data_IF_906297897716
#
_entry.id   IF_906297897716
#
_cell.length_a   1.000
_cell.length_b   1.000
_cell.length_c   1.000
_cell.angle_alpha   90.00
_cell.angle_beta   90.00
_cell.angle_gamma   90.00
#
_symmetry.space_group_name_H-M   'P 1'
#
loop_
_entity.id
_entity.type
_entity.pdbx_description
1 polymer ?
#
# COMPACT_ATOMS: atom_id res chain seq x y z
N UNK A 1 9.89 45.92 0.69
CA UNK A 1 9.53 44.40 1.71
C UNK A 1 10.13 44.69 3.14
N UNK A 2 9.93 44.55 3.95
CA UNK A 2 10.89 44.44 5.10
C UNK A 2 10.33 42.99 5.67
N UNK A 3 11.86 42.54 5.98
CA UNK A 3 11.84 41.18 6.77
C UNK A 3 11.68 41.10 8.32
N UNK A 4 10.21 41.23 8.61
CA UNK A 4 10.00 41.50 10.26
C UNK A 4 10.25 40.76 11.01
N UNK A 5 11.85 39.33 10.73
CA UNK A 5 12.21 38.29 11.07
C UNK A 5 12.96 37.43 10.11
N UNK A 6 14.25 36.92 11.22
CA UNK A 6 15.17 36.84 10.93
C UNK A 6 14.52 35.75 9.78
N UNK A 7 14.87 35.62 8.12
CA UNK A 7 14.86 34.98 7.24
C UNK A 7 16.04 34.14 7.32
N UNK A 8 16.43 32.74 7.35
CA UNK A 8 17.52 32.05 6.88
C UNK A 8 17.02 31.07 5.25
N UNK A 9 17.34 31.58 4.00
CA UNK A 9 17.51 31.01 3.06
C UNK A 9 19.07 30.40 2.60
N UNK A 10 18.72 29.10 2.01
CA UNK A 10 19.90 28.45 1.76
C UNK A 10 20.21 28.97 0.27
N UNK A 11 21.29 29.09 -0.19
CA UNK A 11 21.54 29.73 -1.21
C UNK A 11 22.04 27.97 -2.28
N UNK A 12 22.62 28.25 -3.30
CA UNK A 12 22.55 27.46 -4.35
C UNK A 12 24.45 26.77 -3.77
N UNK A 13 24.97 25.29 -3.67
CA UNK A 13 26.23 24.83 -3.55
C UNK A 13 26.40 25.01 -5.00
N UNK A 14 27.93 25.56 -5.48
CA UNK A 14 28.83 25.37 -6.41
C UNK A 14 28.30 23.74 -6.91
N UNK A 15 29.22 23.42 -8.07
CA UNK A 15 29.17 21.78 -8.34
C UNK A 15 30.02 21.07 -7.84
N UNK A 16 31.00 22.12 -7.73
CA UNK A 16 32.22 21.13 -6.70
C UNK A 16 31.66 21.14 -5.49
N UNK A 17 31.29 22.12 -4.80
CA UNK A 17 30.65 21.85 -3.49
C UNK A 17 29.39 21.00 -3.36
N UNK A 18 29.05 20.75 -4.36
CA UNK A 18 27.52 19.54 -4.11
C UNK A 18 28.20 18.24 -4.09
N UNK A 19 29.25 17.81 -5.35
CA UNK A 19 29.85 16.67 -5.02
C UNK A 19 30.38 16.71 -3.86
N UNK A 20 31.14 17.30 -3.37
CA UNK A 20 31.86 17.06 -1.98
C UNK A 20 31.25 16.58 -0.90
N UNK A 21 29.98 17.41 -0.70
CA UNK A 21 29.38 17.56 0.56
C UNK A 21 27.99 16.94 0.37
N UNK A 22 27.56 17.19 -0.74
CA UNK A 22 26.10 16.89 -1.49
C UNK A 22 25.42 16.08 -0.83
N UNK A 23 25.96 14.72 -0.38
CA UNK A 23 25.69 13.33 0.33
C UNK A 23 25.81 13.28 1.66
N UNK A 24 26.21 14.80 2.32
CA UNK A 24 26.73 14.56 4.12
C UNK A 24 24.87 14.97 4.39
N UNK A 25 24.33 14.47 5.38
CA UNK A 25 23.38 14.36 6.75
C UNK A 25 23.57 15.81 7.21
N UNK A 26 22.38 16.45 7.27
CA UNK A 26 22.99 18.00 8.32
C UNK A 26 23.77 17.47 9.82
N UNK A 27 23.76 16.32 10.47
CA UNK A 27 24.22 16.09 11.71
C UNK A 27 25.63 16.12 11.10
N UNK A 28 26.37 15.63 10.21
CA UNK A 28 27.55 15.05 9.83
C UNK A 28 28.83 16.34 8.96
N UNK A 29 27.72 17.35 9.02
CA UNK A 29 28.21 18.77 8.62
C UNK A 29 29.18 19.23 9.95
N UNK A 30 30.83 19.84 9.52
CA UNK A 30 31.58 20.36 10.09
C UNK A 30 30.44 21.95 10.59
N UNK A 31 30.78 22.97 11.44
CA UNK A 31 30.21 24.33 11.45
C UNK A 31 30.86 24.61 9.95
N UNK A 32 31.67 25.19 9.75
CA UNK A 32 32.44 25.61 8.32
C UNK A 32 31.78 24.92 6.95
N UNK A 33 31.31 23.58 7.19
CA UNK A 33 30.53 23.36 5.84
C UNK A 33 29.01 24.02 6.02
N UNK A 34 28.53 23.82 7.30
CA UNK A 34 27.13 24.20 8.16
C UNK A 34 27.20 26.17 7.24
N UNK A 35 28.52 27.12 7.42
CA UNK A 35 28.54 27.89 6.92
C UNK A 35 28.37 28.08 5.64
N UNK A 36 28.91 27.32 4.99
CA UNK A 36 28.86 27.08 3.53
C UNK A 36 27.64 26.66 2.63
N UNK A 37 26.52 26.06 3.76
CA UNK A 37 25.45 25.58 3.19
C UNK A 37 24.51 26.94 3.37
N UNK A 38 24.66 28.32 4.23
CA UNK A 38 23.91 29.00 4.88
C UNK A 38 23.86 30.26 4.16
N UNK A 39 24.71 30.57 2.73
CA UNK A 39 24.90 31.41 2.30
C UNK A 39 23.37 32.19 1.44
N UNK A 40 22.87 33.33 1.33
CA UNK A 40 21.45 33.48 1.18
C UNK A 40 21.45 33.24 -0.02
N UNK A 41 20.30 33.11 -0.83
CA UNK A 41 20.47 33.23 -2.62
C UNK A 41 20.80 34.80 -2.59
N UNK A 42 21.82 34.71 -3.99
CA UNK A 42 22.29 35.87 -4.16
C UNK A 42 23.45 35.83 -5.51
N UNK A 43 22.48 36.39 -6.82
CA UNK A 43 22.87 36.52 -8.09
C UNK A 43 24.00 37.55 -8.26
N UNK A 44 24.48 38.50 -7.47
CA UNK A 44 25.09 39.68 -7.70
C UNK A 44 26.36 39.07 -7.36
N UNK A 45 27.12 40.20 -8.05
CA UNK A 45 28.74 40.65 -7.89
C UNK A 45 29.06 41.40 -6.56
N UNK A 46 28.40 42.32 -6.35
CA UNK A 46 28.45 42.97 -5.09
C UNK A 46 28.23 41.99 -3.67
N UNK A 47 29.39 42.47 -3.01
CA UNK A 47 29.70 41.82 -1.35
C UNK A 47 29.16 43.05 -0.33
N UNK A 48 28.37 42.72 0.51
CA UNK A 48 27.90 43.30 1.79
C UNK A 48 28.54 42.45 2.43
N UNK A 49 29.36 42.99 3.74
CA UNK A 49 29.99 42.74 4.54
C UNK A 49 31.15 40.99 4.63
N UNK A 50 31.68 40.98 3.52
CA UNK A 50 32.28 40.01 2.91
C UNK A 50 31.32 38.80 2.51
N UNK A 51 29.82 39.14 2.06
CA UNK A 51 28.98 38.23 1.55
C UNK A 51 28.58 38.65 0.48
N UNK A 52 27.96 37.97 -0.79
CA UNK A 52 28.02 38.64 -1.87
C UNK A 52 26.09 38.65 -1.80
N UNK A 53 25.84 39.82 -2.19
CA UNK A 53 24.52 40.45 -1.34
C UNK A 53 23.46 39.84 -1.56
N UNK A 54 22.74 39.84 -0.36
CA UNK A 54 21.47 38.92 -0.40
C UNK A 54 20.43 39.53 -1.69
N UNK A 55 19.56 38.29 -2.02
CA UNK A 55 18.30 38.89 -2.75
C UNK A 55 17.40 37.31 -2.54
N UNK A 56 16.17 37.99 -2.63
CA UNK A 56 15.05 36.76 -2.90
C UNK A 56 14.59 36.79 -4.04
N UNK A 57 14.82 35.46 -4.92
CA UNK A 57 14.18 35.84 -6.51
C UNK A 57 13.06 36.02 -6.69
N UNK A 58 12.46 36.93 -7.51
CA UNK A 58 11.09 37.58 -7.65
C UNK A 58 10.31 36.05 -8.50
N UNK A 59 11.02 34.96 -8.91
CA UNK A 59 10.35 33.65 -8.93
C UNK A 59 10.08 33.07 -7.62
N UNK A 60 10.26 33.54 -6.56
CA UNK A 60 10.19 32.74 -5.12
C UNK A 60 9.07 33.86 -4.60
N UNK A 61 9.11 34.64 -4.68
CA UNK A 61 8.05 35.52 -4.27
C UNK A 61 6.80 35.27 -5.07
N UNK A 62 6.99 35.28 -6.40
CA UNK A 62 5.49 35.02 -7.68
C UNK A 62 5.66 33.67 -7.08
N UNK A 63 6.08 32.72 -6.74
CA UNK A 63 5.37 31.07 -6.47
C UNK A 63 4.84 31.16 -4.92
N UNK A 64 5.02 31.53 -4.00
CA UNK A 64 4.40 31.72 -2.65
C UNK A 64 3.74 32.29 -2.84
N UNK A 65 3.72 34.04 -3.40
CA UNK A 65 2.12 34.98 -3.64
C UNK A 65 1.26 34.06 -4.17
N UNK A 66 1.70 33.24 -5.27
CA UNK A 66 0.75 32.42 -6.37
C UNK A 66 0.50 31.00 -5.38
N UNK A 67 0.55 30.60 -4.70
CA UNK A 67 0.47 29.07 -4.06
C UNK A 67 -0.64 29.62 -2.85
N UNK A 68 -0.41 31.16 -2.28
CA UNK A 68 -1.27 31.68 -1.50
C UNK A 68 -2.84 32.00 -2.21
N UNK A 69 -2.54 32.58 -3.27
CA UNK A 69 -4.02 33.16 -4.36
C UNK A 69 -4.49 31.40 -4.48
N UNK A 70 -3.64 31.11 -4.89
CA UNK A 70 -4.50 29.50 -5.38
C UNK A 70 -5.07 28.67 -4.04
N UNK A 71 -4.80 29.37 -2.48
CA UNK A 71 -5.60 28.48 -1.68
C UNK A 71 -6.63 29.09 -1.67
N UNK A 72 -6.56 30.44 -1.65
CA UNK A 72 -7.69 31.42 -1.20
C UNK A 72 -8.78 31.20 -2.19
N UNK A 73 -8.29 31.38 -3.49
CA UNK A 73 -9.28 31.42 -4.59
C UNK A 73 -9.98 30.19 -5.05
N UNK A 74 -9.35 28.73 -4.21
CA UNK A 74 -9.87 27.57 -4.65
C UNK A 74 -9.12 27.76 -6.47
N UNK A 75 -8.01 27.58 -6.63
CA UNK A 75 -7.34 27.31 -7.34
C UNK A 75 -7.35 25.79 -7.71
N UNK A 76 -7.67 25.37 -9.38
CA UNK A 76 -7.73 24.10 -9.87
C UNK A 76 -6.17 23.41 -9.64
N UNK A 77 -6.89 21.94 -8.98
CA UNK A 77 -5.96 21.03 -8.33
C UNK A 77 -5.28 20.38 -9.12
N UNK A 78 -3.95 20.58 -9.68
CA UNK A 78 -3.46 20.06 -10.50
C UNK A 78 -2.91 18.55 -10.38
N UNK A 79 -2.44 18.03 -10.86
CA UNK A 79 -1.37 16.07 -10.75
C UNK A 79 -1.92 15.26 -9.52
N UNK A 80 -2.92 15.11 -9.68
CA UNK A 80 -3.42 14.53 -8.76
C UNK A 80 -3.65 12.64 -9.08
N UNK A 81 -3.13 12.18 -8.49
CA UNK A 81 -2.92 10.62 -9.40
C UNK A 81 -4.81 9.83 -9.14
N UNK A 82 -4.52 9.40 -10.38
CA UNK A 82 -5.60 8.05 -10.67
C UNK A 82 -5.53 7.22 -9.93
N UNK A 83 -4.12 6.72 -9.82
CA UNK A 83 -4.09 5.37 -8.46
C UNK A 83 -2.83 5.60 -7.34
N UNK A 84 -2.83 4.45 -6.83
CA UNK A 84 -3.21 3.36 -6.84
C UNK A 84 -4.63 3.48 -5.91
N UNK A 85 -5.63 2.73 -6.38
CA UNK A 85 -6.89 2.55 -5.40
C UNK A 85 -6.41 2.28 -4.20
N UNK A 86 -7.11 2.99 -3.12
CA UNK A 86 -6.45 3.14 -1.62
C UNK A 86 -7.20 1.41 -1.26
N UNK A 87 -6.36 0.82 -0.59
CA UNK A 87 -6.55 -0.23 0.28
C UNK A 87 -6.21 -0.46 1.76
N UNK A 88 -7.00 -1.09 2.83
CA UNK A 88 -6.16 -0.86 4.08
C UNK A 88 -5.98 -2.41 4.78
N UNK A 89 -5.40 -2.53 5.60
CA UNK A 89 -5.99 -3.69 6.96
C UNK A 89 -5.08 -3.13 8.09
N UNK A 90 -5.98 -3.37 9.02
CA UNK A 90 -5.87 -2.68 10.54
C UNK A 90 -5.65 -3.73 11.68
N UNK A 91 -4.82 -5.23 11.43
CA UNK A 91 -4.59 -5.99 11.98
C UNK A 91 -3.22 -5.59 13.23
N UNK A 92 -3.91 -5.86 14.62
CA UNK A 92 -3.67 -5.61 15.74
C UNK A 92 -3.44 -3.98 16.14
N UNK A 93 -4.34 -2.97 15.01
CA UNK A 93 -4.09 -1.78 14.89
C UNK A 93 -4.57 -1.52 16.36
N UNK A 94 -4.35 0.10 16.76
CA UNK A 94 -4.04 0.50 18.18
C UNK A 94 -5.98 0.50 18.46
N UNK A 95 -6.21 0.97 19.95
CA UNK A 95 -7.44 1.42 20.37
C UNK A 95 -8.14 2.52 19.60
N UNK A 96 -7.46 3.29 19.15
CA UNK A 96 -7.42 4.82 18.65
C UNK A 96 -7.14 4.86 17.32
N UNK A 97 -7.10 4.09 15.89
CA UNK A 97 -7.25 3.44 15.11
C UNK A 97 -8.49 3.76 14.19
N UNK A 98 -8.82 4.74 13.40
CA UNK A 98 -10.35 4.72 13.09
C UNK A 98 -10.39 3.30 12.05
N UNK A 99 -9.33 3.24 11.46
CA UNK A 99 -9.91 1.67 10.69
C UNK A 99 -9.71 0.49 11.20
N UNK A 100 -9.73 0.32 12.53
CA UNK A 100 -9.52 -1.11 13.22
C UNK A 100 -11.33 -1.66 13.29
N UNK A 101 -12.14 -0.51 13.54
CA UNK A 101 -13.55 -1.14 12.97
C UNK A 101 -14.06 -1.80 12.22
N UNK A 102 -13.80 -0.60 11.16
CA UNK A 102 -14.53 -1.01 9.47
C UNK A 102 -13.58 -1.92 9.23
N UNK A 103 -12.47 -2.43 9.59
CA UNK A 103 -11.24 -3.90 9.26
C UNK A 103 -11.94 -5.20 9.91
N UNK A 104 -12.27 -4.68 11.24
CA UNK A 104 -13.02 -5.96 11.79
C UNK A 104 -14.16 -6.17 11.91
N UNK A 105 -15.19 -5.26 11.49
CA UNK A 105 -16.69 -5.31 11.03
C UNK A 105 -16.87 -6.17 9.55
N UNK A 106 -15.95 -6.36 8.79
CA UNK A 106 -15.44 -7.25 7.77
C UNK A 106 -14.71 -8.62 8.11
N UNK A 107 -13.74 -8.68 8.30
CA UNK A 107 -13.15 -10.09 8.47
C UNK A 107 -13.26 -10.58 10.06
N UNK A 108 -14.12 -9.55 10.89
CA UNK A 108 -14.52 -10.56 11.92
C UNK A 108 -13.53 -10.39 12.98
N UNK A 109 -14.10 -11.13 14.14
CA UNK A 109 -12.97 -10.45 15.07
C UNK A 109 -11.90 -12.00 15.45
N UNK A 110 -10.79 -11.69 14.91
CA UNK A 110 -9.99 -12.82 15.17
C UNK A 110 -9.80 -13.65 13.46
N UNK A 111 -10.36 -13.30 12.68
CA UNK A 111 -10.89 -13.76 11.53
C UNK A 111 -11.93 -14.58 11.11
N UNK A 112 -12.90 -14.37 12.30
CA UNK A 112 -14.36 -15.60 12.49
C UNK A 112 -15.01 -15.24 11.09
N UNK A 113 -14.82 -14.43 10.12
CA UNK A 113 -15.64 -14.26 8.92
C UNK A 113 -14.68 -14.85 7.68
N UNK A 114 -13.59 -14.74 8.32
CA UNK A 114 -12.23 -15.46 7.22
C UNK A 114 -13.04 -16.74 6.67
N UNK A 115 -13.27 -17.22 5.40
CA UNK A 115 -13.06 -18.49 5.02
C UNK A 115 -11.84 -18.74 4.23
N UNK A 116 -11.39 -20.35 3.75
CA UNK A 116 -10.62 -20.76 2.80
C UNK A 116 -10.96 -21.41 1.81
N UNK A 117 -10.18 -21.74 0.45
CA UNK A 117 -11.27 -22.47 -0.50
C UNK A 117 -10.17 -22.24 -1.80
N UNK A 118 -10.70 -22.65 -2.88
CA UNK A 118 -9.33 -22.45 -4.42
C UNK A 118 -10.11 -21.75 -5.38
N UNK A 119 -9.23 -21.26 -6.18
CA UNK A 119 -10.23 -20.69 -7.41
C UNK A 119 -10.64 -21.37 -8.19
N UNK A 120 -11.77 -21.31 -9.00
CA UNK A 120 -11.89 -22.00 -10.06
C UNK A 120 -12.41 -21.08 -11.33
N UNK A 121 -12.20 -20.80 -12.49
CA UNK A 121 -12.02 -20.20 -13.49
C UNK A 121 -13.49 -20.72 -14.07
N UNK A 122 -14.56 -20.12 -14.49
CA UNK A 122 -16.19 -20.78 -15.47
C UNK A 122 -15.66 -19.82 -16.17
N UNK A 123 -15.70 -19.72 -17.97
CA UNK A 123 -15.63 -18.24 -18.68
C UNK A 123 -14.80 -17.59 -18.30
N UNK A 124 -15.50 -16.40 -17.63
CA UNK A 124 -14.81 -14.86 -17.85
C UNK A 124 -14.78 -14.87 -16.58
N UNK A 125 -15.80 -15.48 -15.38
CA UNK A 125 -16.43 -15.32 -14.09
C UNK A 125 -15.06 -16.05 -13.05
N UNK A 126 -14.45 -15.53 -12.57
CA UNK A 126 -14.09 -16.73 -11.26
C UNK A 126 -14.95 -16.68 -10.37
N UNK A 127 -14.72 -17.89 -9.14
CA UNK A 127 -14.97 -18.55 -8.73
C UNK A 127 -14.46 -19.04 -7.52
N UNK A 128 -14.95 -19.98 -5.82
CA UNK A 128 -13.91 -20.08 -5.01
C UNK A 128 -15.11 -21.33 -4.66
N UNK A 129 -14.26 -22.29 -4.51
CA UNK A 129 -14.70 -23.84 -4.45
C UNK A 129 -14.69 -23.79 -2.95
N UNK A 130 -14.67 -23.99 -1.62
CA UNK A 130 -14.44 -24.00 -0.48
C UNK A 130 -13.96 -25.00 -0.52
N UNK A 131 -12.56 -24.52 0.56
CA UNK A 131 -11.92 -25.77 1.60
C UNK A 131 -12.44 -26.54 2.62
N UNK A 132 -12.23 -27.90 2.37
CA UNK A 132 -12.82 -28.63 4.26
C UNK A 132 -12.40 -27.51 5.25
N UNK A 133 -13.41 -27.45 6.25
CA UNK A 133 -12.52 -26.74 7.58
C UNK A 133 -12.67 -28.29 8.27
N UNK A 134 -11.59 -28.03 9.68
CA UNK A 134 -11.99 -28.44 10.65
C UNK A 134 -13.27 -29.29 10.98
N UNK A 135 -14.16 -28.59 11.10
CA UNK A 135 -15.38 -28.60 11.64
C UNK A 135 -15.82 -29.92 10.71
N UNK A 136 -16.52 -29.91 9.37
CA UNK A 136 -16.63 -30.88 8.58
C UNK A 136 -15.52 -32.40 8.88
N UNK A 137 -14.35 -32.17 9.05
CA UNK A 137 -13.45 -33.60 9.63
C UNK A 137 -14.03 -33.97 10.54
N UNK A 138 -14.78 -33.22 11.70
CA UNK A 138 -14.91 -33.60 12.86
C UNK A 138 -13.77 -33.25 14.32
N UNK A 139 -12.90 -32.31 13.43
CA UNK A 139 -12.00 -32.11 14.44
C UNK A 139 -12.29 -30.76 15.48
N UNK A 140 -12.29 -30.83 16.32
CA UNK A 140 -12.52 -29.63 17.74
C UNK A 140 -11.65 -28.17 17.26
N UNK A 141 -12.18 -27.59 15.97
CA UNK A 141 -11.74 -26.22 15.67
C UNK A 141 -12.71 -25.68 15.11
N UNK A 142 -13.09 -24.17 14.78
CA UNK A 142 -13.90 -23.97 14.11
C UNK A 142 -13.13 -22.72 13.08
N UNK A 143 -11.85 -22.65 12.81
CA UNK A 143 -11.54 -21.92 12.28
C UNK A 143 -10.88 -22.45 10.74
N UNK A 144 -11.18 -21.36 9.73
CA UNK A 144 -11.50 -22.44 8.33
C UNK A 144 -10.21 -22.64 7.44
N UNK A 145 -9.02 -22.82 7.84
CA UNK A 145 -7.73 -23.00 8.17
C UNK A 145 -6.78 -23.31 9.10
N UNK A 146 -5.90 -24.20 9.00
CA UNK A 146 -5.28 -24.87 10.45
C UNK A 146 -3.64 -23.67 10.23
N UNK A 147 -2.80 -23.50 11.45
CA UNK A 147 -1.67 -22.65 11.08
C UNK A 147 -0.45 -23.77 11.92
N UNK A 148 0.39 -23.84 10.88
CA UNK A 148 1.70 -24.50 10.82
C UNK A 148 2.68 -23.46 11.50
N UNK A 149 3.41 -23.84 12.43
CA UNK A 149 4.60 -22.97 13.26
C UNK A 149 5.56 -23.37 12.35
N UNK A 150 6.03 -22.36 11.69
CA UNK A 150 7.69 -22.58 11.07
C UNK A 150 8.47 -23.28 11.91
N UNK A 151 9.08 -23.76 12.91
CA UNK A 151 9.74 -24.32 13.79
C UNK A 151 8.99 -26.10 13.53
N UNK A 152 8.43 -26.45 13.31
CA UNK A 152 7.73 -27.29 12.68
C UNK A 152 7.80 -28.13 11.51
N UNK A 153 8.52 -27.30 11.09
CA UNK A 153 8.78 -28.17 9.18
C UNK A 153 10.44 -27.91 9.43
N UNK A 154 10.71 -29.37 9.39
CA UNK A 154 12.68 -29.68 8.88
C UNK A 154 12.73 -28.60 8.02
N UNK A 155 13.62 -29.02 7.62
CA UNK A 155 14.34 -28.37 6.22
C UNK A 155 14.52 -29.15 5.00
N UNK A 156 13.99 -30.32 5.52
CA UNK A 156 13.64 -31.26 4.47
C UNK A 156 12.30 -31.72 3.93
N UNK A 157 11.52 -31.49 4.97
CA UNK A 157 10.25 -32.12 5.08
C UNK A 157 9.55 -31.58 3.55
N UNK A 158 9.62 -30.20 2.83
CA UNK A 158 9.24 -29.38 2.05
C UNK A 158 10.18 -28.74 0.97
N UNK A 159 10.46 -29.56 -0.13
CA UNK A 159 11.15 -28.90 -1.36
C UNK A 159 11.18 -27.84 -1.93
N UNK A 160 11.80 -26.81 -1.71
CA UNK A 160 12.00 -25.89 -2.23
C UNK A 160 11.30 -24.75 -0.78
N UNK A 161 10.78 -24.67 -0.10
CA UNK A 161 10.44 -24.63 1.40
C UNK A 161 11.38 -23.57 1.82
N UNK A 162 10.98 -22.27 1.42
CA UNK A 162 12.01 -21.10 2.47
C UNK A 162 11.04 -20.67 3.54
N UNK A 163 12.23 -20.42 4.65
CA UNK A 163 11.92 -20.05 6.31
C UNK A 163 11.55 -18.27 5.69
N UNK A 164 10.98 -17.63 6.99
CA UNK A 164 10.93 -16.39 6.88
C UNK A 164 12.13 -15.46 6.74
N UNK A 165 12.98 -15.66 7.87
CA UNK A 165 14.13 -15.25 8.18
C UNK A 165 15.39 -15.77 6.72
N UNK A 166 14.80 -16.13 5.86
CA UNK A 166 15.43 -16.63 4.53
C UNK A 166 16.04 -15.21 3.94
N UNK A 167 17.66 -14.30 3.54
CA UNK A 167 17.47 -13.50 2.59
C UNK A 167 16.72 -13.32 0.98
N UNK A 168 16.59 -14.77 0.72
CA UNK A 168 15.90 -15.32 -0.38
C UNK A 168 14.27 -15.26 -0.32
N UNK A 169 13.62 -14.58 0.88
CA UNK A 169 12.33 -15.34 0.98
C UNK A 169 11.47 -14.60 0.27
N UNK A 170 10.81 -15.25 -0.33
CA UNK A 170 9.55 -14.74 -1.31
C UNK A 170 8.02 -15.58 -1.00
N UNK A 171 7.52 -15.08 -1.07
CA UNK A 171 5.54 -15.66 -0.76
C UNK A 171 5.48 -16.97 -1.60
N UNK A 172 5.63 -18.02 -0.86
CA UNK A 172 5.55 -19.58 -1.43
C UNK A 172 4.45 -20.43 -1.51
N UNK A 173 3.80 -21.08 -2.04
CA UNK A 173 2.47 -22.13 -2.05
C UNK A 173 3.66 -23.44 -2.55
N UNK A 174 2.85 -24.52 -1.26
CA UNK A 174 3.65 -25.54 -1.65
C UNK A 174 1.99 -26.48 -1.04
N UNK A 175 2.20 -27.80 -1.92
CA UNK A 175 1.00 -28.99 -1.64
C UNK A 175 1.99 -29.74 -0.70
N UNK A 176 1.00 -30.02 0.11
CA UNK A 176 1.52 -30.80 1.01
C UNK A 176 0.64 -31.79 1.72
N UNK A 177 1.40 -32.80 2.32
CA UNK A 177 0.24 -34.42 3.33
C UNK A 177 1.44 -33.85 4.79
N UNK A 178 0.40 -34.12 5.32
CA UNK A 178 0.34 -33.71 7.11
C UNK A 178 -0.58 -34.73 8.22
N UNK A 179 0.17 -34.52 9.43
CA UNK A 179 -1.18 -35.30 10.29
C UNK A 179 -1.29 -34.37 11.10
N UNK A 180 -2.13 -34.62 11.97
CA UNK A 180 -3.18 -33.68 13.13
C UNK A 180 -2.94 -34.43 14.13
N UNK A 181 -2.82 -33.51 15.76
CA UNK A 181 -2.92 -34.13 16.83
C UNK A 181 -4.00 -33.20 17.23
N UNK A 182 -4.53 -33.62 18.63
CA UNK A 182 -5.71 -33.43 19.31
C UNK A 182 -5.14 -32.78 20.51
N UNK A 183 -5.44 -31.46 20.73
CA UNK A 183 -5.01 -31.20 22.04
C UNK A 183 -6.13 -30.59 22.68
N UNK A 184 -5.86 -30.13 24.20
CA UNK A 184 -6.22 -28.94 25.17
C UNK A 184 -6.06 -28.36 25.55
N UNK A 185 -6.64 -26.65 25.32
CA UNK A 185 -5.91 -25.37 25.81
C UNK A 185 -6.75 -24.76 26.48
N UNK A 186 -6.49 -23.46 26.95
CA UNK A 186 -7.19 -22.74 27.93
C UNK A 186 -8.36 -22.50 27.07
N UNK A 187 -8.70 -22.24 25.89
CA UNK A 187 -9.95 -21.68 25.37
C UNK A 187 -10.49 -23.00 25.17
N UNK A 188 -10.49 -24.15 25.20
CA UNK A 188 -11.17 -25.61 25.07
C UNK A 188 -9.82 -26.43 24.31
N UNK A 189 -10.87 -27.81 23.82
CA UNK A 189 -10.23 -28.59 22.52
C UNK A 189 -9.65 -27.74 21.00
N UNK A 190 -8.48 -27.95 20.71
CA UNK A 190 -8.12 -27.77 19.70
C UNK A 190 -7.07 -28.80 18.60
N UNK A 191 -7.10 -28.47 17.45
CA UNK A 191 -6.62 -29.88 16.38
C UNK A 191 -5.20 -29.02 16.10
N UNK A 192 -4.28 -29.14 16.12
CA UNK A 192 -2.77 -28.69 15.94
C UNK A 192 -2.03 -29.61 14.82
N UNK A 193 -1.34 -29.37 13.78
CA UNK A 193 -0.74 -29.99 12.57
C UNK A 193 0.99 -30.77 13.68
N UNK A 194 1.23 -31.87 13.40
CA UNK A 194 2.05 -32.43 14.50
C UNK A 194 3.23 -32.52 13.47
N UNK A 195 2.56 -33.20 12.19
CA UNK A 195 3.94 -33.51 11.17
C UNK A 195 3.50 -33.00 9.25
N UNK A 196 4.64 -32.42 8.96
CA UNK A 196 4.26 -32.10 7.47
C UNK A 196 5.27 -32.61 6.52
N UNK A 197 5.07 -32.71 5.22
CA UNK A 197 6.02 -32.81 4.46
C UNK A 197 5.24 -32.57 3.25
N UNK A 198 6.04 -32.75 2.16
CA UNK A 198 5.45 -32.91 0.82
C UNK A 198 4.23 -33.69 0.49
N UNK A 199 3.82 -33.53 -0.78
CA UNK A 199 2.45 -33.77 -1.09
C UNK A 199 2.96 -35.45 -0.93
N UNK A 200 3.94 -36.22 -1.43
CA UNK A 200 4.39 -37.40 -1.42
C UNK A 200 5.12 -38.01 -0.13
N UNK A 201 4.62 -37.41 1.11
CA UNK A 201 5.36 -37.93 2.13
C UNK A 201 4.29 -38.72 2.93
N UNK A 202 3.22 -39.15 2.07
CA UNK A 202 2.39 -40.10 2.95
C UNK A 202 1.38 -39.64 3.89
N UNK A 203 1.43 -38.97 4.60
CA UNK A 203 0.35 -38.33 5.58
C UNK A 203 -0.90 -38.81 5.48
N UNK A 204 -1.72 -39.02 5.86
CA UNK A 204 -3.57 -38.69 5.67
C UNK A 204 -3.92 -37.68 5.09
N UNK A 205 -4.00 -36.75 5.72
CA UNK A 205 -4.24 -35.46 5.10
C UNK A 205 -3.13 -34.75 4.09
N UNK A 206 -4.18 -34.03 3.30
CA UNK A 206 -4.20 -33.30 1.61
C UNK A 206 -4.01 -31.74 2.20
N UNK A 207 -3.42 -30.69 1.56
CA UNK A 207 -3.69 -29.30 1.86
C UNK A 207 -2.72 -28.64 0.89
N UNK A 208 -2.92 -27.37 1.32
CA UNK A 208 -2.07 -26.22 0.33
C UNK A 208 -1.54 -25.18 1.93
N UNK A 209 0.29 -25.14 2.10
CA UNK A 209 0.82 -24.61 2.93
C UNK A 209 1.27 -23.23 1.74
N UNK A 210 0.51 -22.02 2.71
CA UNK A 210 -0.09 -20.75 2.31
C UNK A 210 1.26 -19.77 2.82
N UNK A 211 2.36 -19.17 2.31
CA UNK A 211 3.81 -18.62 2.98
C UNK A 211 3.35 -17.18 2.70
N UNK A 212 2.61 -16.61 2.93
CA UNK A 212 2.52 -15.17 2.68
C UNK A 212 3.16 -13.97 2.88
N UNK A 213 4.03 -14.02 3.25
CA UNK A 213 5.03 -12.66 3.25
C UNK A 213 5.90 -12.97 4.74
N UNK A 214 6.69 -12.10 4.74
CA UNK A 214 7.44 -12.09 6.24
C UNK A 214 7.28 -11.25 6.71
N UNK A 215 7.01 -9.86 6.22
CA UNK A 215 6.83 -8.69 7.16
C UNK A 215 8.37 -8.02 7.52
N UNK A 216 9.47 -8.58 6.92
CA UNK A 216 10.91 -7.93 7.08
C UNK A 216 10.83 -6.31 6.07
N UNK A 217 9.82 -6.30 5.33
CA UNK A 217 9.91 -5.11 4.21
C UNK A 217 10.05 -3.66 4.94
N UNK A 218 8.96 -4.11 6.38
CA UNK A 218 8.64 -2.53 6.89
C UNK A 218 9.36 -2.45 8.15
N UNK A 219 10.40 -3.74 8.70
CA UNK A 219 11.37 -3.63 9.58
C UNK A 219 12.07 -2.87 9.54
N UNK A 220 13.37 -2.87 10.79
CA UNK A 220 14.47 -2.04 10.69
C UNK A 220 15.93 -3.17 9.97
N UNK A 221 16.76 -2.30 9.56
CA UNK A 221 17.75 -3.55 9.23
C UNK A 221 18.38 -4.49 10.49
N UNK A 222 18.15 -5.86 10.00
CA UNK A 222 18.40 -6.93 10.62
C UNK A 222 17.51 -7.19 11.56
N UNK A 223 16.35 -6.72 11.70
CA UNK A 223 15.49 -7.29 12.03
C UNK A 223 14.46 -8.86 11.84
N UNK A 224 14.60 -9.73 12.74
CA UNK A 224 13.71 -11.04 12.19
C UNK A 224 12.65 -11.17 12.19
N UNK A 225 11.72 -11.36 11.09
CA UNK A 225 10.36 -11.88 10.84
C UNK A 225 9.51 -11.73 12.41
N UNK A 226 8.37 -11.54 12.55
CA UNK A 226 7.87 -11.40 13.58
C UNK A 226 7.00 -12.89 13.14
N UNK A 227 6.38 -12.79 12.08
CA UNK A 227 5.58 -13.99 11.92
C UNK A 227 6.72 -15.73 12.34
N UNK A 228 5.55 -16.17 13.12
CA UNK A 228 6.00 -17.85 13.13
C UNK A 228 5.23 -18.50 13.02
N UNK A 229 4.63 -18.64 12.33
CA UNK A 229 3.24 -19.45 11.46
C UNK A 229 3.23 -19.21 10.25
N UNK A 230 2.78 -20.09 9.09
CA UNK A 230 2.23 -20.72 7.97
C UNK A 230 0.74 -20.60 8.10
N UNK A 231 -0.07 -20.74 7.21
CA UNK A 231 -1.14 -21.05 7.00
C UNK A 231 -1.17 -21.83 6.38
N UNK A 232 -2.54 -23.19 6.84
CA UNK A 232 -2.41 -24.80 5.80
C UNK A 232 -4.15 -23.96 5.45
N UNK A 233 -4.41 -24.51 3.83
CA UNK A 233 -5.60 -24.70 3.40
C UNK A 233 -5.61 -26.08 3.45
N UNK A 234 -7.17 -26.43 3.95
CA UNK A 234 -7.45 -27.87 4.05
C UNK A 234 -7.90 -28.24 2.37
N UNK A 235 -7.82 -29.67 1.83
CA UNK A 235 -8.25 -29.82 0.15
C UNK A 235 -9.36 -29.46 -0.12
N UNK A 236 -9.55 -28.94 -1.54
CA UNK A 236 -10.89 -28.59 -1.50
C UNK A 236 -12.23 -29.84 -1.07
N UNK A 237 -13.04 -28.71 -0.81
CA UNK A 237 -14.25 -29.36 -0.87
C UNK A 237 -14.77 -29.53 -1.94
N UNK A 238 -14.67 -31.03 -2.70
CA UNK A 238 -15.92 -31.67 -4.03
C UNK A 238 -17.41 -31.58 -3.88
N UNK A 239 -18.04 -31.37 -2.70
CA UNK A 239 -19.53 -31.32 -2.47
C UNK A 239 -19.70 -30.50 -2.10
N UNK A 240 -18.92 -29.19 -1.52
CA UNK A 240 -19.50 -28.27 -1.52
C UNK A 240 -19.92 -27.35 -3.51
N UNK A 241 -20.68 -26.24 -3.35
CA UNK A 241 -21.08 -25.57 -4.33
C UNK A 241 -20.32 -24.66 -4.31
N UNK A 242 -19.82 -24.26 -5.50
CA UNK A 242 -18.87 -22.91 -5.95
C UNK A 242 -19.36 -21.98 -5.86
N UNK A 243 -18.88 -20.86 -5.09
CA UNK A 243 -19.21 -19.47 -4.92
C UNK A 243 -18.93 -18.38 -5.99
N UNK A 244 -19.93 -17.50 -6.55
CA UNK A 244 -19.27 -16.77 -7.15
C UNK A 244 -18.49 -15.67 -6.86
N UNK A 245 -17.52 -14.88 -7.39
CA UNK A 245 -16.53 -13.72 -6.82
C UNK A 245 -16.94 -12.67 -7.34
N UNK A 246 -17.86 -11.58 -6.42
CA UNK A 246 -18.08 -10.67 -7.10
C UNK A 246 -17.21 -9.81 -8.26
N UNK A 247 -17.53 -9.51 -9.11
CA UNK A 247 -16.46 -9.14 -10.06
C UNK A 247 -15.70 -7.78 -9.65
N UNK A 248 -16.87 -6.66 -8.68
CA UNK A 248 -15.84 -5.34 -8.15
C UNK A 248 -15.12 -6.07 -7.02
N UNK A 249 -14.76 -7.48 -6.57
CA UNK A 249 -14.49 -7.61 -5.52
C UNK A 249 -12.89 -7.95 -6.17
N UNK A 250 -13.07 -8.52 -7.58
CA UNK A 250 -11.57 -8.82 -8.65
C UNK A 250 -11.14 -8.06 -9.11
N UNK A 251 -12.11 -6.85 -9.34
CA UNK A 251 -11.16 -4.99 -9.79
C UNK A 251 -10.13 -4.65 -8.88
N UNK A 252 -10.93 -4.71 -7.60
CA UNK A 252 -10.68 -4.07 -6.18
C UNK A 252 -9.35 -4.61 -6.11
N UNK A 253 -9.40 -6.04 -6.22
CA UNK A 253 -7.88 -6.75 -5.31
C UNK A 253 -6.93 -6.86 -6.55
N UNK A 254 -7.09 -6.68 -7.98
CA UNK A 254 -6.13 -5.83 -9.04
C UNK A 254 -5.61 -4.98 -8.79
N UNK A 255 -6.63 -4.00 -8.77
CA UNK A 255 -5.96 -1.88 -8.55
C UNK A 255 -5.40 -2.22 -7.23
N UNK A 256 -5.45 -3.20 -6.06
CA UNK A 256 -4.85 -2.81 -4.62
C UNK A 256 -3.57 -3.84 -4.77
N UNK A 257 -3.05 -4.20 -5.35
CA UNK A 257 -1.86 -5.19 -5.78
C UNK A 257 -0.84 -4.18 -6.07
N UNK A 258 0.02 -4.36 -5.36
CA UNK A 258 1.54 -3.46 -4.74
C UNK A 258 2.44 -3.64 -5.73
N UNK A 259 3.39 -2.53 -6.16
CA UNK A 259 4.81 -3.50 -7.10
C UNK A 259 4.90 -4.72 -6.81
N UNK A 260 5.59 -4.41 -5.09
CA UNK A 260 5.98 -5.42 -4.86
C UNK A 260 5.29 -7.07 -5.07
N UNK A 261 3.79 -6.85 -4.72
CA UNK A 261 2.95 -7.85 -4.44
C UNK A 261 2.90 -8.34 -6.45
N UNK A 262 3.19 -7.62 -7.29
CA UNK A 262 3.23 -8.24 -8.62
C UNK A 262 4.59 -8.74 -9.02
N UNK A 263 5.52 -8.23 -8.37
CA UNK A 263 6.45 -8.46 -9.09
C UNK A 263 7.09 -10.50 -7.80
N UNK A 264 6.56 -10.06 -6.79
CA UNK A 264 7.23 -11.75 -5.95
C UNK A 264 5.99 -12.19 -5.70
N UNK A 265 4.80 -12.13 -6.23
CA UNK A 265 3.46 -13.34 -6.18
C UNK A 265 3.80 -14.23 -6.93
N UNK A 266 4.81 -14.37 -7.94
CA UNK A 266 5.41 -15.63 -9.41
C UNK A 266 4.65 -16.37 -8.94
N UNK A 267 4.46 -17.68 -7.93
CA UNK A 267 4.38 -18.76 -7.78
C UNK A 267 2.74 -18.57 -7.70
N UNK A 268 1.74 -17.64 -7.32
CA UNK A 268 0.54 -17.27 -7.20
C UNK A 268 -0.37 -16.86 -8.65
N UNK A 269 0.79 -15.92 -9.54
CA UNK A 269 -0.24 -15.39 -10.80
C UNK A 269 0.27 -14.24 -11.65
N UNK A 270 1.57 -13.76 -11.24
CA UNK A 270 2.70 -12.85 -11.04
C UNK A 270 1.36 -11.64 -10.90
N UNK A 271 1.12 -10.66 -12.75
CA UNK A 271 0.81 -9.49 -12.82
C UNK A 271 -0.83 -9.59 -11.85
N UNK A 272 -1.62 -10.67 -11.93
CA UNK A 272 -2.96 -11.09 -11.82
C UNK A 272 -2.95 -10.90 -9.85
N UNK A 273 -2.20 -11.30 -9.24
CA UNK A 273 -1.76 -11.32 -7.70
C UNK A 273 -2.00 -13.31 -7.83
N UNK A 274 -3.30 -13.54 -6.79
CA UNK A 274 -3.97 -15.27 -6.69
C UNK A 274 -4.45 -15.50 -7.92
N UNK A 275 -5.20 -14.41 -8.65
CA UNK A 275 -6.20 -14.83 -9.75
C UNK A 275 -5.55 -16.20 -10.61
N UNK A 276 -5.25 -17.67 -10.38
CA UNK A 276 -4.70 -18.60 -11.01
C UNK A 276 -5.49 -19.87 -10.44
N UNK A 277 -5.77 -20.26 -11.61
CA UNK A 277 -6.70 -21.74 -11.34
C UNK A 277 -5.94 -22.82 -10.05
N UNK A 278 -7.24 -22.97 -9.30
CA UNK A 278 -6.65 -23.74 -8.33
C UNK A 278 -5.63 -23.20 -7.02
N UNK A 279 -5.24 -21.98 -6.86
CA UNK A 279 -4.62 -21.08 -6.11
C UNK A 279 -5.16 -21.09 -4.85
N UNK A 280 -4.84 -21.16 -3.75
CA UNK A 280 -5.83 -21.06 -2.33
C UNK A 280 -5.97 -19.93 -2.24
N UNK A 281 -7.66 -19.52 -1.36
CA UNK A 281 -7.71 -18.17 -1.64
C UNK A 281 -8.45 -17.77 0.18
N UNK A 282 -8.30 -17.20 0.49
CA UNK A 282 -8.95 -16.58 1.93
C UNK A 282 -10.08 -15.40 1.29
N UNK A 283 -10.98 -15.48 1.66
CA UNK A 283 -12.29 -15.03 1.47
C UNK A 283 -13.39 -14.44 2.80
N UNK A 284 -14.02 -13.52 2.26
CA UNK A 284 -15.21 -13.07 2.85
C UNK A 284 -16.50 -13.01 2.38
N UNK A 285 -17.61 -13.77 2.19
CA UNK A 285 -18.55 -13.47 1.78
C UNK A 285 -19.60 -12.77 2.19
N UNK A 286 -20.41 -12.09 1.17
CA UNK A 286 -21.70 -10.97 1.17
C UNK A 286 -23.22 -11.98 0.89
N UNK A 287 -24.27 -11.37 0.73
CA UNK A 287 -25.57 -11.05 -0.11
C UNK A 287 -25.59 -10.61 -1.42
N UNK A 288 -25.86 -11.09 -2.21
CA UNK A 288 -26.03 -10.11 -3.44
C UNK A 288 -27.36 -9.53 -3.40
N UNK A 289 -27.95 -8.77 -4.47
CA UNK A 289 -29.29 -8.27 -4.39
C UNK A 289 -30.31 -9.36 -5.12
N UNK A 290 -29.80 -10.70 -5.45
CA UNK A 290 -30.74 -11.50 -5.21
C UNK A 290 -30.79 -12.43 -3.91
N UNK A 291 -30.18 -12.04 -3.12
CA UNK A 291 -30.18 -12.42 -1.57
C UNK A 291 -29.44 -14.22 -1.95
N UNK A 292 -28.51 -14.35 -3.09
CA UNK A 292 -27.52 -15.09 -2.98
C UNK A 292 -25.94 -14.84 -2.51
N UNK A 293 -25.57 -16.00 -1.62
CA UNK A 293 -23.75 -15.88 -1.29
C UNK A 293 -22.94 -15.43 -2.31
N UNK A 294 -22.00 -14.45 -2.27
CA UNK A 294 -20.96 -14.13 -3.22
C UNK A 294 -19.93 -13.48 -2.24
N UNK A 295 -18.78 -13.92 -2.94
CA UNK A 295 -17.36 -13.64 -2.58
C UNK A 295 -17.18 -11.47 -2.39
N UNK A 296 -17.40 -11.02 -1.54
CA UNK A 296 -17.44 -9.71 -1.59
C UNK A 296 -16.02 -8.95 -1.06
N UNK A 297 -14.92 -9.71 -0.73
CA UNK A 297 -13.47 -9.43 -0.59
C UNK A 297 -12.65 -11.02 -0.52
N UNK A 298 -11.22 -11.09 -0.80
CA UNK A 298 -10.34 -12.30 -0.47
C UNK A 298 -9.01 -11.56 -1.23
N UNK A 299 -8.34 -12.55 -0.65
CA UNK A 299 -6.78 -12.35 -0.87
C UNK A 299 -6.10 -13.10 -0.31
N UNK A 300 -4.41 -13.33 -0.75
CA UNK A 300 -3.63 -14.63 -0.66
C UNK A 300 -2.86 -14.38 0.54
N UNK A 301 -4.12 -14.36 1.68
CA UNK A 301 -3.79 -14.09 2.98
C UNK A 301 -4.43 -14.00 3.82
N UNK A 302 -5.19 -14.32 4.88
CA UNK A 302 -6.41 -14.67 6.04
C UNK A 302 -6.00 -12.78 6.47
N UNK A 303 -4.98 -12.03 6.20
CA UNK A 303 -5.51 -10.99 6.80
C UNK A 303 -5.38 -10.14 6.02
N UNK A 304 -5.76 -10.85 4.52
CA UNK A 304 -5.63 -9.57 2.76
C UNK A 304 -6.42 -8.05 3.72
N UNK A 305 -6.01 -7.42 2.42
CA UNK A 305 -6.22 -5.83 2.24
C UNK A 305 -7.33 -5.82 2.13
N UNK A 306 -8.24 -4.88 2.64
CA UNK A 306 -9.74 -4.20 2.24
C UNK A 306 -10.45 -3.25 1.55
N UNK A 307 -10.39 -2.93 0.05
CA UNK A 307 -10.87 -1.86 -0.64
C UNK A 307 -11.38 -0.82 0.10
N UNK A 308 -10.87 0.30 0.01
CA UNK A 308 -11.86 1.61 0.67
C UNK A 308 -12.39 2.14 -0.01
N UNK A 309 -13.75 1.92 0.17
CA UNK A 309 -14.77 2.71 -0.67
C UNK A 309 -15.36 3.41 0.06
N UNK A 310 -15.02 4.04 1.55
CA UNK A 310 -15.67 5.02 2.26
C UNK A 310 -14.62 6.37 1.99
N UNK A 311 -15.20 7.34 1.86
CA UNK A 311 -16.75 8.02 2.49
C UNK A 311 -17.66 8.16 1.14
N UNK A 312 -17.27 7.03 -0.15
CA UNK A 312 -17.80 6.73 -0.76
C UNK A 312 -18.74 5.50 -1.07
N UNK A 313 -19.67 5.50 -0.17
CA UNK A 313 -20.40 3.98 -0.41
C UNK A 313 -20.98 3.77 -1.50
N UNK A 314 -21.59 4.30 -2.23
CA UNK A 314 -21.98 4.74 -3.52
C UNK A 314 -21.35 3.75 -4.46
N UNK A 315 -19.86 4.33 -4.42
CA UNK A 315 -18.84 3.72 -5.74
C UNK A 315 -19.15 3.11 -6.12
N UNK A 316 -18.92 2.51 -7.32
CA UNK A 316 -18.05 1.11 -7.77
C UNK A 316 -16.79 0.48 -8.29
N UNK A 317 -16.46 1.21 -7.28
CA UNK A 317 -14.80 0.80 -6.86
C UNK A 317 -14.38 1.26 -5.93
N UNK A 318 -12.69 0.76 -5.10
CA UNK A 318 -12.13 1.49 -3.91
C UNK A 318 -12.06 3.07 -4.70
N UNK A 319 -11.79 3.82 -3.26
CA UNK A 319 -11.42 5.19 -3.20
C UNK A 319 -9.84 5.48 -3.85
N UNK A 320 -9.76 6.81 -4.86
CA UNK A 320 -8.65 6.91 -5.52
C UNK A 320 -8.39 8.28 -4.82
N UNK A 321 -6.53 8.71 -5.03
CA UNK A 321 -6.26 10.14 -4.28
C UNK A 321 -7.42 10.84 -5.25
N UNK A 322 -8.16 10.97 -6.45
CA UNK A 322 -8.66 12.17 -7.17
C UNK A 322 -10.18 12.24 -6.60
N UNK A 323 -10.26 10.93 -6.66
CA UNK A 323 -12.08 11.28 -5.55
C UNK A 323 -12.05 11.88 -4.65
N UNK A 324 -11.12 12.70 -3.91
CA UNK A 324 -11.18 13.64 -3.03
C UNK A 324 -10.43 15.12 -3.30
N UNK A 325 -10.53 15.15 -4.65
CA UNK A 325 -10.14 16.49 -5.46
C UNK A 325 -12.40 16.72 -6.00
N UNK A 326 -12.60 17.71 -5.52
CA UNK A 326 -13.72 18.50 -5.67
C UNK A 326 -13.43 18.43 -7.38
N UNK A 327 -15.20 17.67 -8.41
CA UNK A 327 -14.86 18.32 -9.17
C UNK A 327 -15.02 19.46 -10.10
N UNK A 328 -15.62 20.32 -9.29
CA UNK A 328 -15.11 22.08 -9.57
C UNK A 328 -13.69 22.49 -9.96
N UNK A 329 -12.41 21.49 -9.02
CA UNK A 329 -11.33 21.79 -9.12
C UNK A 329 -10.64 21.19 -10.13
N UNK A 330 -11.35 19.60 -10.74
CA UNK A 330 -10.10 18.65 -11.45
C UNK A 330 -10.21 19.37 -12.63
N UNK A 331 -11.18 19.26 -13.50
CA UNK A 331 -11.26 20.29 -15.07
C UNK A 331 -11.69 21.34 -15.25
N UNK A 332 -11.07 22.65 -14.82
CA UNK A 332 -11.13 23.82 -15.47
C UNK A 332 -10.59 23.89 -16.58
N UNK A 333 -11.78 23.90 -17.69
CA UNK A 333 -11.17 24.52 -19.32
C UNK A 333 -11.06 25.88 -18.62
N UNK A 334 -11.84 27.24 -17.74
CA UNK A 334 -11.68 28.48 -17.73
C UNK A 334 -10.47 28.40 -16.55
N UNK A 335 -9.81 29.68 -16.65
CA UNK A 335 -8.69 29.93 -16.31
C UNK A 335 -8.94 30.35 -15.10
N UNK A 336 -8.22 30.06 -13.86
CA UNK A 336 -8.80 30.61 -12.32
C UNK A 336 -8.15 31.26 -12.20
N UNK A 337 -8.22 32.41 -11.08
CA UNK A 337 -8.31 33.68 -10.03
C UNK A 337 -6.28 33.62 -10.11
N UNK A 338 -5.23 32.65 -10.12
CA UNK A 338 -4.26 32.10 -9.85
C UNK A 338 -3.67 32.61 -11.38
N UNK A 339 -4.75 31.52 -12.62
CA UNK A 339 -4.08 31.61 -13.77
C UNK A 339 -4.34 33.44 -14.40
N UNK A 340 -5.39 33.62 -14.22
CA UNK A 340 -5.74 35.35 -14.45
C UNK A 340 -4.56 35.89 -14.32
N UNK A 341 -3.88 36.02 -12.66
CA UNK A 341 -3.27 36.92 -11.87
C UNK A 341 -1.63 37.01 -12.60
N UNK A 342 -1.24 35.27 -12.88
CA UNK A 342 0.41 35.07 -13.20
C UNK A 342 0.44 34.20 -14.45
N UNK A 343 -0.84 34.04 -15.28
CA UNK A 343 -0.56 33.91 -16.69
C UNK A 343 -0.41 31.90 -16.66
N UNK A 344 -0.76 31.52 -17.44
CA UNK A 344 -0.74 29.68 -17.58
C UNK A 344 0.00 29.73 -19.22
N UNK A 345 0.31 28.35 -19.33
CA UNK A 345 0.80 28.15 -20.77
C UNK A 345 -0.56 27.02 -20.67
N UNK A 346 -0.88 26.53 -22.19
CA UNK A 346 -1.35 25.61 -22.89
C UNK A 346 -0.86 24.14 -22.06
N UNK A 347 -1.68 23.62 -21.50
CA UNK A 347 -1.22 21.93 -21.57
C UNK A 347 -2.24 21.26 -22.67
N UNK A 348 -1.79 19.94 -23.05
CA UNK A 348 -2.26 19.25 -24.01
C UNK A 348 -3.71 18.64 -23.72
N UNK A 349 -3.89 18.58 -23.01
CA UNK A 349 -5.10 17.29 -22.26
C UNK A 349 -5.80 18.02 -21.52
N UNK A 350 -5.51 18.71 -20.58
CA UNK A 350 -6.77 19.74 -19.16
C UNK A 350 -6.30 21.13 -19.16
N UNK A 351 -6.98 22.00 -18.58
CA UNK A 351 -6.91 23.70 -18.51
C UNK A 351 -7.28 24.10 -19.38
N UNK A 352 -7.04 25.40 -19.16
CA UNK A 352 -7.44 26.80 -20.45
C UNK A 352 -6.61 26.48 -21.75
N UNK A 353 -7.56 27.04 -22.72
CA UNK A 353 -6.97 26.92 -23.68
C UNK A 353 -6.11 28.35 -23.94
N UNK A 354 -5.15 28.22 -24.84
CA UNK A 354 -4.39 29.52 -25.45
C UNK A 354 -3.79 29.99 -24.30
N UNK A 355 -2.22 30.13 -24.34
CA UNK A 355 -1.05 30.47 -23.74
C UNK A 355 -1.67 31.72 -23.44
N UNK A 356 -1.36 32.16 -21.93
CA UNK A 356 -1.32 33.70 -21.61
C UNK A 356 -0.56 34.30 -21.13
N UNK A 357 0.50 35.42 -21.25
CA UNK A 357 1.05 36.10 -20.10
C UNK A 357 0.33 36.31 -18.62
N UNK A 358 1.01 36.79 -17.60
CA UNK A 358 0.56 36.88 -16.44
C UNK A 358 0.45 38.43 -16.43
N UNK A 359 -0.49 39.29 -15.46
CA UNK A 359 -0.87 40.74 -15.37
C UNK A 359 0.28 40.97 -14.46
N UNK A 360 0.61 40.38 -13.00
CA UNK A 360 1.61 40.60 -12.32
C UNK A 360 2.69 39.72 -12.38
N UNK A 361 3.44 40.98 -12.48
CA UNK A 361 5.44 40.88 -12.23
C UNK A 361 5.78 40.62 -11.12
N UNK A 362 7.00 40.22 -10.56
CA UNK A 362 7.44 39.85 -9.33
C UNK A 362 9.11 40.02 -10.20
N UNK A 363 10.01 41.03 -9.32
CA UNK A 363 11.20 41.29 -10.20
C UNK A 363 11.90 40.54 -8.61
N UNK A 364 12.86 40.65 -8.30
CA UNK A 364 13.98 40.11 -7.38
C UNK A 364 14.48 41.26 -6.16
N UNK A 365 13.55 40.97 -4.94
CA UNK A 365 14.03 42.11 -3.72
C UNK A 365 15.40 41.86 -3.36
N UNK A 366 15.60 43.30 -3.94
CA UNK A 366 17.32 43.47 -3.40
C UNK A 366 17.79 44.05 -2.50
N UNK A 367 18.66 43.69 -1.32
CA UNK A 367 18.92 44.59 -0.58
C UNK A 367 19.53 45.64 -0.49
N UNK A 368 18.88 46.60 0.23
CA UNK A 368 19.03 47.57 0.65
C UNK A 368 19.65 48.66 2.26
N UNK A 369 20.77 49.09 2.17
CA UNK A 369 21.22 49.08 3.06
C UNK A 369 20.26 50.48 3.58
N UNK A 370 20.32 50.26 4.93
CA UNK A 370 19.03 51.44 5.52
C UNK A 370 20.16 52.33 6.32
#
# INVERSE_FOLDING_TARGET
METCSPTYVRGMLTEAQYKEHGGKKPEELSEEEKELRAPFFSTAEEEVEGRRKPVIPGSTLRGMVRALVEIIGYGRVRWVGREPAFTFRAVAASKDDPLRDPYRDVIGAFGRNVRAGYLERKGEDWYVRPALTPEVLHWPSKEAYLKVKERQIGSKDIPGFLRLNSPDYHPQLHKVSFNVEFGRGKSGPFVMVSQIGSSEAGYPHQGVLVCSGNMMESGQPGQKSPRKNHALVLASDTKADTIKINEKAVNDYKEGLTPFQKEELKDWGSKDGCLKKDNPVFYVTGRNSTNTEEVVYFGHCPNFRISARQPFPDANRAARPLDFVLDKLRDQLDPDLADAIFGWVEEKEWGPKDQRAGRAFFTDATFIEA
#
